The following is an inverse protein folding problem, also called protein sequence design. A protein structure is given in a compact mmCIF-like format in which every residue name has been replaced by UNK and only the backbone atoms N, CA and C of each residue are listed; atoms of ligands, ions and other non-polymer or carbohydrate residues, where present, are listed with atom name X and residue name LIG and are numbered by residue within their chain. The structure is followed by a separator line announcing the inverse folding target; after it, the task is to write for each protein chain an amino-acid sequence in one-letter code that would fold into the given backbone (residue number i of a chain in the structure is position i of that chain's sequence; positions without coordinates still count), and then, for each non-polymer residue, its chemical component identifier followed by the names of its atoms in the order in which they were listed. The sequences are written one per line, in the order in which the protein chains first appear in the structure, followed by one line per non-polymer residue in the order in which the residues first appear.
data_IF_235044888411
#
_entry.id   IF_235044888411
#
_cell.length_a   1.000
_cell.length_b   1.000
_cell.length_c   1.000
_cell.angle_alpha   90.00
_cell.angle_beta   90.00
_cell.angle_gamma   90.00
#
_symmetry.space_group_name_H-M   'P 1'
#
loop_
_entity.id
_entity.type
_entity.pdbx_description
1 polymer ?
#
# COMPACT_ATOMS: atom_id res chain seq x y z
N UNK A 1 -47.07 48.10 36.75
CA UNK A 1 -45.93 47.32 37.01
C UNK A 1 -45.72 46.03 36.89
N UNK A 2 -45.23 45.05 36.27
CA UNK A 2 -43.90 45.78 35.36
C UNK A 2 -43.43 44.01 35.02
N UNK A 3 -42.34 43.99 34.05
CA UNK A 3 -41.44 43.05 33.83
C UNK A 3 -42.57 41.46 33.49
N UNK A 4 -42.29 40.89 32.20
CA UNK A 4 -40.99 40.49 31.70
C UNK A 4 -40.28 38.75 32.73
N UNK A 5 -40.35 38.07 32.24
CA UNK A 5 -39.73 37.13 31.04
C UNK A 5 -39.64 35.53 31.06
N UNK A 6 -39.16 34.82 30.06
CA UNK A 6 -38.77 33.50 29.72
C UNK A 6 -39.09 32.43 30.22
N UNK A 7 -39.41 31.42 29.21
CA UNK A 7 -38.48 30.41 29.21
C UNK A 7 -38.74 29.58 28.11
N UNK A 8 -37.72 29.73 26.82
CA UNK A 8 -37.05 29.29 25.62
C UNK A 8 -38.12 28.04 25.39
N UNK A 9 -38.05 28.17 23.46
CA UNK A 9 -38.34 27.89 23.17
C UNK A 9 -37.25 26.33 23.05
N UNK A 10 -37.41 25.31 21.97
CA UNK A 10 -36.75 23.91 21.25
C UNK A 10 -38.05 23.30 20.76
N UNK A 11 -37.84 23.78 19.61
CA UNK A 11 -38.70 22.28 18.40
C UNK A 11 -37.19 22.55 17.40
N UNK A 12 -36.98 21.72 16.51
CA UNK A 12 -37.89 20.30 16.60
C UNK A 12 -36.81 19.59 16.29
N UNK A 13 -36.73 17.75 15.99
CA UNK A 13 -36.44 16.71 15.92
C UNK A 13 -35.05 17.16 14.63
N UNK A 14 -33.91 17.39 15.24
CA UNK A 14 -32.90 17.27 13.67
C UNK A 14 -31.72 15.94 13.93
N UNK A 15 -31.92 15.75 12.35
CA UNK A 15 -31.73 14.82 11.66
C UNK A 15 -30.18 14.13 12.26
N UNK A 16 -30.11 12.77 12.01
CA UNK A 16 -28.65 11.89 11.25
C UNK A 16 -28.90 11.32 9.93
N UNK A 17 -28.41 11.76 9.25
CA UNK A 17 -28.38 11.31 7.51
C UNK A 17 -28.52 9.95 7.29
N UNK A 18 -29.07 8.70 6.67
CA UNK A 18 -29.00 7.74 5.92
C UNK A 18 -27.65 8.02 5.25
N UNK A 19 -26.62 7.55 5.83
CA UNK A 19 -25.15 7.08 5.14
C UNK A 19 -25.25 6.48 3.94
N UNK A 20 -26.26 6.02 3.06
CA UNK A 20 -26.27 6.01 1.59
C UNK A 20 -24.99 5.72 1.27
N UNK A 21 -24.25 4.66 1.48
CA UNK A 21 -22.52 4.13 1.57
C UNK A 21 -22.36 3.98 0.08
N UNK A 22 -22.33 5.15 -0.58
CA UNK A 22 -21.39 4.95 -2.17
C UNK A 22 -21.07 3.90 -2.73
N UNK A 23 -22.00 3.12 -3.13
CA UNK A 23 -21.70 2.15 -4.49
C UNK A 23 -20.80 3.02 -5.40
N UNK A 24 -19.70 3.77 -5.21
CA UNK A 24 -18.30 3.58 -6.20
C UNK A 24 -18.33 2.35 -6.60
N UNK A 25 -19.13 1.50 -7.49
CA UNK A 25 -18.38 0.65 -8.26
C UNK A 25 -16.77 1.15 -9.10
N UNK A 26 -15.78 0.41 -8.51
CA UNK A 26 -14.50 0.18 -8.57
C UNK A 26 -14.67 0.04 -10.35
N UNK A 27 -14.20 1.09 -10.75
CA UNK A 27 -13.66 1.20 -12.38
C UNK A 27 -12.57 0.13 -12.26
N UNK A 28 -12.76 -0.93 -13.38
CA UNK A 28 -12.14 -1.96 -13.46
C UNK A 28 -10.60 -1.77 -13.32
N UNK A 29 -10.06 -2.16 -12.21
CA UNK A 29 -8.70 -2.13 -11.30
C UNK A 29 -8.61 -2.94 -12.58
N UNK A 30 -7.11 -2.90 -13.08
CA UNK A 30 -6.44 -3.87 -14.33
C UNK A 30 -6.42 -4.53 -12.88
N UNK A 31 -7.17 -5.80 -13.58
CA UNK A 31 -7.04 -6.86 -12.20
C UNK A 31 -5.49 -7.31 -12.58
N UNK A 32 -4.88 -7.11 -11.58
CA UNK A 32 -3.25 -7.67 -11.34
C UNK A 32 -3.54 -9.37 -11.73
N UNK A 33 -2.98 -9.61 -13.03
CA UNK A 33 -3.45 -11.32 -13.73
C UNK A 33 -2.53 -11.77 -12.27
N UNK A 34 -3.03 -12.96 -12.25
CA UNK A 34 -2.59 -14.14 -10.94
C UNK A 34 -0.70 -14.61 -11.21
N UNK A 35 -0.49 -14.43 -12.74
CA UNK A 35 0.57 -14.33 -13.56
C UNK A 35 1.53 -13.63 -12.96
N UNK A 36 1.48 -12.27 -12.74
CA UNK A 36 1.82 -10.67 -12.58
C UNK A 36 1.92 -10.50 -11.04
N UNK A 37 1.14 -11.45 -10.09
CA UNK A 37 0.96 -11.38 -8.85
C UNK A 37 2.40 -12.20 -8.30
N UNK A 38 2.18 -13.57 -9.12
CA UNK A 38 3.33 -14.62 -8.60
C UNK A 38 4.77 -14.23 -9.09
N UNK A 39 5.31 -13.67 -10.24
CA UNK A 39 5.92 -13.09 -10.48
C UNK A 39 6.72 -12.15 -9.37
N UNK A 40 5.66 -11.43 -8.73
CA UNK A 40 6.30 -10.07 -8.22
C UNK A 40 6.68 -11.14 -6.71
N UNK A 41 6.14 -11.86 -6.36
CA UNK A 41 6.32 -12.48 -5.03
C UNK A 41 7.65 -13.27 -5.22
N UNK A 42 7.88 -14.01 -6.55
CA UNK A 42 9.10 -14.77 -6.99
C UNK A 42 10.02 -13.96 -7.14
N UNK A 43 9.64 -12.86 -7.60
CA UNK A 43 10.95 -11.52 -7.74
C UNK A 43 11.55 -11.35 -6.33
N UNK A 44 10.39 -10.62 -5.22
CA UNK A 44 10.74 -10.26 -4.03
C UNK A 44 11.29 -11.25 -3.20
N UNK A 45 10.96 -12.31 -3.35
CA UNK A 45 11.51 -13.63 -2.52
C UNK A 45 13.16 -13.96 -2.84
N UNK A 46 13.08 -13.65 -4.27
CA UNK A 46 14.82 -13.61 -4.91
C UNK A 46 15.64 -12.16 -4.69
N UNK A 47 15.12 -11.42 -4.58
CA UNK A 47 15.82 -9.93 -3.54
C UNK A 47 15.63 -10.60 -2.12
N UNK A 48 14.80 -10.73 -1.24
CA UNK A 48 15.33 -11.24 0.11
C UNK A 48 15.89 -12.34 0.13
N UNK A 49 16.20 -13.17 -0.78
CA UNK A 49 17.18 -14.40 -0.83
C UNK A 49 18.76 -13.98 -0.76
N UNK A 50 18.91 -12.64 -1.56
CA UNK A 50 20.05 -12.24 -1.69
C UNK A 50 20.69 -11.60 -0.25
N UNK A 51 19.88 -10.57 0.04
CA UNK A 51 19.77 -9.69 1.44
C UNK A 51 19.81 -10.28 2.62
N UNK A 52 18.83 -11.51 2.83
CA UNK A 52 18.59 -11.47 4.50
C UNK A 52 19.21 -13.54 3.94
N UNK A 53 19.62 -13.97 3.26
CA UNK A 53 19.82 -15.61 2.69
C UNK A 53 18.71 -16.33 2.94
N UNK A 54 18.36 -17.92 3.37
CA UNK A 54 17.56 -18.51 2.59
C UNK A 54 16.15 -18.22 3.24
N UNK A 55 16.22 -17.24 4.27
CA UNK A 55 14.70 -17.46 4.49
C UNK A 55 14.40 -16.13 3.68
N UNK A 56 14.34 -15.91 2.69
CA UNK A 56 13.89 -14.74 1.74
C UNK A 56 12.41 -15.51 1.32
N UNK A 57 11.66 -16.53 0.90
CA UNK A 57 10.90 -16.94 0.34
C UNK A 57 9.54 -17.19 1.84
N UNK A 58 10.38 -17.86 2.63
CA UNK A 58 9.58 -18.12 3.62
C UNK A 58 9.30 -16.84 4.45
N UNK A 59 9.65 -15.52 4.22
CA UNK A 59 8.95 -14.35 4.51
C UNK A 59 7.94 -14.00 3.39
N UNK A 60 8.13 -13.96 1.93
CA UNK A 60 7.41 -13.31 1.46
C UNK A 60 5.98 -14.03 1.33
N UNK A 61 6.24 -15.34 1.57
CA UNK A 61 5.19 -16.43 1.51
C UNK A 61 3.88 -15.63 2.33
N UNK A 62 5.06 -15.86 3.61
CA UNK A 62 4.17 -15.07 4.91
C UNK A 62 3.67 -13.82 4.71
N UNK A 63 4.35 -12.86 3.93
CA UNK A 63 3.78 -11.46 3.80
C UNK A 63 2.54 -11.38 2.77
N UNK A 64 2.97 -12.09 1.71
CA UNK A 64 1.75 -12.25 0.60
C UNK A 64 0.44 -12.90 1.17
N UNK A 65 0.10 -13.85 2.29
CA UNK A 65 -0.88 -14.11 2.67
C UNK A 65 -1.96 -13.04 3.13
N UNK A 66 -1.05 -12.03 3.85
CA UNK A 66 -1.55 -10.36 4.11
C UNK A 66 -2.06 -9.42 2.79
N UNK A 67 -1.24 -9.75 2.28
CA UNK A 67 -0.70 -8.43 1.41
C UNK A 67 -1.74 -8.49 0.23
N UNK A 68 -2.77 -7.42 -0.02
CA UNK A 68 -3.48 -7.35 -1.24
C UNK A 68 -2.96 -6.46 -2.26
N UNK A 69 -1.51 -6.64 -2.67
CA UNK A 69 -1.36 -5.48 -3.47
C UNK A 69 0.47 -5.68 -3.82
N UNK A 70 1.30 -5.64 -4.75
CA UNK A 70 2.22 -5.91 -4.90
C UNK A 70 3.47 -4.83 -3.96
N UNK A 71 2.77 -3.34 -3.86
CA UNK A 71 3.37 -2.86 -3.62
C UNK A 71 3.12 -2.75 -1.72
N UNK A 72 2.35 -3.09 -1.42
CA UNK A 72 1.76 -3.73 0.01
C UNK A 72 2.80 -4.68 0.30
N UNK A 73 3.20 -5.57 -0.28
CA UNK A 73 3.85 -6.84 -0.23
C UNK A 73 5.90 -6.46 -0.08
N UNK A 74 6.12 -5.21 -1.14
CA UNK A 74 7.13 -5.05 -1.14
C UNK A 74 7.81 -4.06 0.27
N UNK A 75 6.97 -3.20 0.45
CA UNK A 75 6.50 -2.27 2.13
C UNK A 75 6.45 -3.29 3.24
N UNK A 76 6.03 -4.10 2.70
CA UNK A 76 5.59 -4.95 4.38
C UNK A 76 7.41 -6.02 4.75
N UNK A 77 7.87 -6.48 3.24
CA UNK A 77 8.89 -7.15 3.05
C UNK A 77 9.85 -6.04 3.65
N UNK A 78 10.35 -4.66 3.16
CA UNK A 78 11.31 -3.80 3.37
C UNK A 78 11.02 -3.45 4.57
N UNK A 79 9.90 -3.42 5.88
CA UNK A 79 9.68 -3.28 6.94
C UNK A 79 10.14 -4.33 7.54
N UNK A 80 10.12 -5.68 7.38
CA UNK A 80 10.70 -6.64 8.02
C UNK A 80 12.13 -6.90 8.48
N UNK A 81 13.05 -6.36 7.42
CA UNK A 81 14.54 -6.24 7.51
C UNK A 81 14.87 -5.11 8.17
N UNK A 82 15.54 -5.49 9.62
CA UNK A 82 16.13 -4.23 10.37
C UNK A 82 17.56 -3.64 10.11
N UNK A 83 17.88 -3.63 9.36
CA UNK A 83 19.43 -2.91 8.96
C UNK A 83 18.64 -2.14 7.87
N UNK A 84 19.09 -1.40 8.07
CA UNK A 84 18.80 0.27 6.98
C UNK A 84 19.59 -0.19 5.64
N UNK A 85 21.15 -0.46 5.47
CA UNK A 85 21.76 -0.78 4.48
C UNK A 85 21.04 -1.92 3.91
N UNK A 86 20.92 -2.75 4.37
CA UNK A 86 20.14 -3.84 3.63
C UNK A 86 18.70 -4.11 3.19
N UNK A 87 17.79 -3.34 3.90
CA UNK A 87 16.41 -2.69 3.19
C UNK A 87 17.27 -1.56 1.78
N UNK A 88 17.98 -0.33 1.81
CA UNK A 88 18.17 0.19 0.90
C UNK A 88 18.50 -1.18 -0.20
N UNK A 89 19.43 -1.92 0.10
CA UNK A 89 19.89 -2.69 -0.82
C UNK A 89 18.95 -3.45 -2.03
N UNK A 90 17.70 -4.39 -0.87
CA UNK A 90 17.00 -4.62 -1.44
C UNK A 90 15.75 -3.82 -2.01
N UNK A 91 15.79 -2.87 -1.74
CA UNK A 91 15.01 -1.84 -2.17
C UNK A 91 15.13 -1.33 -3.98
N UNK A 92 16.68 -1.41 -4.08
CA UNK A 92 17.56 -0.95 -4.87
C UNK A 92 17.49 -2.33 -6.11
N UNK A 93 17.64 -3.26 -5.80
CA UNK A 93 16.78 -4.45 -6.35
C UNK A 93 15.72 -4.57 -6.71
N UNK A 94 14.85 -4.50 -6.22
CA UNK A 94 13.56 -4.29 -6.29
C UNK A 94 13.31 -3.51 -7.76
N UNK A 95 14.19 -2.26 -7.63
CA UNK A 95 14.01 -1.56 -8.69
C UNK A 95 14.54 -1.54 -10.20
N UNK A 96 15.34 -2.63 -10.26
CA UNK A 96 15.95 -3.55 -10.97
C UNK A 96 15.45 -4.80 -11.74
N UNK A 97 14.25 -5.02 -11.04
CA UNK A 97 13.33 -6.14 -11.73
C UNK A 97 13.03 -6.29 -13.10
N UNK A 98 12.63 -7.25 -13.08
CA UNK A 98 11.44 -7.57 -14.53
C UNK A 98 10.58 -6.24 -14.97
N UNK A 99 10.63 -6.06 -16.18
CA UNK A 99 9.37 -4.59 -16.65
C UNK A 99 8.15 -5.12 -15.73
N UNK A 100 8.03 -6.12 -16.42
CA UNK A 100 6.36 -6.83 -16.08
C UNK A 100 6.10 -6.20 -14.09
N UNK A 101 7.20 -6.99 -13.42
CA UNK A 101 7.03 -6.29 -11.89
C UNK A 101 7.32 -5.06 -11.32
N UNK A 102 8.13 -4.45 -12.41
CA UNK A 102 8.05 -2.84 -11.75
C UNK A 102 7.11 -1.97 -12.47
N UNK A 103 6.29 -2.80 -13.77
CA UNK A 103 4.80 -1.76 -13.57
C UNK A 103 3.87 -2.11 -12.76
N UNK A 104 4.18 -3.18 -12.31
CA UNK A 104 3.12 -4.29 -11.01
C UNK A 104 3.43 -3.36 -9.76
N UNK A 105 4.52 -2.98 -9.39
CA UNK A 105 4.79 -2.08 -8.33
C UNK A 105 4.34 -0.86 -8.59
N UNK A 106 4.50 -0.20 -9.49
CA UNK A 106 3.30 1.20 -10.22
C UNK A 106 5.05 1.72 -9.71
N UNK A 107 5.96 1.70 -10.37
CA UNK A 107 7.39 2.95 -10.31
C UNK A 107 7.32 3.90 -9.05
N UNK A 108 7.96 3.17 -7.58
CA UNK A 108 8.20 3.72 -6.86
C UNK A 108 8.78 4.70 -7.10
N UNK A 109 8.85 6.59 -6.37
CA UNK A 109 9.54 7.13 -6.93
C UNK A 109 10.84 7.13 -7.14
N UNK A 110 11.99 6.22 -7.88
CA UNK A 110 13.31 6.25 -7.24
C UNK A 110 13.75 8.00 -7.98
N UNK A 111 13.97 8.53 -7.30
CA UNK A 111 14.59 10.40 -7.56
C UNK A 111 15.51 10.16 -7.77
N UNK A 112 15.09 10.16 -9.02
CA UNK A 112 16.65 10.17 -10.48
C UNK A 112 16.45 11.83 -9.94
N UNK A 113 17.78 12.34 -9.35
CA UNK A 113 18.32 13.42 -9.39
C UNK A 113 18.39 14.08 -11.16
N UNK A 114 17.87 14.47 -11.85
CA UNK A 114 18.11 14.76 -13.43
C UNK A 114 18.84 16.30 -12.64
N UNK A 115 20.27 15.84 -12.83
CA UNK A 115 21.51 16.72 -12.97
C UNK A 115 21.30 17.25 -14.90
N UNK A 116 20.69 18.54 -14.87
CA UNK A 116 20.85 19.13 -16.01
C UNK A 116 21.66 20.00 -16.16
N UNK A 117 22.42 19.67 -16.94
CA UNK A 117 23.66 20.64 -17.56
C UNK A 117 23.46 21.42 -18.18
#
# INVERSE_FOLDING_TARGET
MDYAYETVAETPVVAAPVVEQVSESPAPVESLDEAGWQRCCEWTARCLTYVLGPIGPTVVARMAARSNSPLTLVSECAGFIRHQNERDEFLRLIGKGPADVRRTIGQAPTGGRRVAS
#
